data_IF_977053539379
#
_entry.id   IF_977053539379
#
_cell.length_a   1.000
_cell.length_b   1.000
_cell.length_c   1.000
_cell.angle_alpha   90.00
_cell.angle_beta   90.00
_cell.angle_gamma   90.00
#
_symmetry.space_group_name_H-M   'P 1'
#
loop_
_entity.id
_entity.type
_entity.pdbx_description
1 polymer ?
#
# COMPACT_ATOMS: atom_id res chain seq x y z
N UNK A 1 3.28 13.87 -8.05
CA UNK A 1 3.89 14.22 -6.72
C UNK A 1 2.92 16.18 -6.63
N UNK A 2 2.68 16.92 -7.27
CA UNK A 2 2.15 17.74 -7.36
C UNK A 2 0.82 18.15 -6.23
N UNK A 3 -0.13 16.90 -6.65
CA UNK A 3 -1.71 17.11 -5.72
C UNK A 3 -1.57 16.80 -4.54
N UNK A 4 -0.41 16.34 -3.83
CA UNK A 4 -0.08 15.64 -2.34
C UNK A 4 0.45 17.56 -2.09
N UNK A 5 1.18 18.23 -2.26
CA UNK A 5 1.89 18.88 -1.67
C UNK A 5 0.77 20.41 -1.77
N UNK A 6 0.03 20.74 -2.32
CA UNK A 6 -1.17 21.98 -2.79
C UNK A 6 -1.97 21.12 -1.64
N UNK A 7 -1.90 20.23 -0.66
CA UNK A 7 -2.80 19.81 0.45
C UNK A 7 -1.89 20.40 2.15
N UNK A 8 -1.10 20.53 1.86
CA UNK A 8 -0.13 20.96 2.89
C UNK A 8 0.18 22.14 3.53
N UNK A 9 0.09 23.05 4.15
CA UNK A 9 -0.17 24.13 3.98
C UNK A 9 1.45 24.88 4.50
N UNK A 10 2.01 23.99 5.27
CA UNK A 10 3.43 24.59 5.26
C UNK A 10 4.50 23.79 5.03
N UNK A 11 5.37 24.83 4.48
CA UNK A 11 6.84 24.28 3.55
C UNK A 11 7.72 23.27 4.33
N UNK A 12 7.38 22.85 5.73
CA UNK A 12 8.14 21.87 6.87
C UNK A 12 7.29 20.66 6.29
N UNK A 13 6.17 20.67 6.57
CA UNK A 13 5.38 19.58 6.20
C UNK A 13 5.37 18.63 4.59
N UNK A 14 5.72 19.56 3.78
CA UNK A 14 5.42 19.26 2.13
C UNK A 14 6.75 18.72 2.24
N UNK A 15 7.78 19.06 2.43
CA UNK A 15 9.53 18.60 2.81
C UNK A 15 9.69 17.54 3.75
N UNK A 16 8.52 17.23 4.27
CA UNK A 16 8.91 16.03 5.29
C UNK A 16 7.56 15.37 4.68
N UNK A 17 6.54 15.27 4.11
CA UNK A 17 5.73 14.02 3.33
C UNK A 17 6.73 13.89 2.17
N UNK A 18 7.45 15.06 1.19
CA UNK A 18 8.08 14.04 0.27
C UNK A 18 9.64 13.54 0.33
N UNK A 19 9.88 13.81 1.37
CA UNK A 19 10.69 12.51 2.37
C UNK A 19 10.14 11.17 2.38
N UNK A 20 8.49 11.46 3.57
CA UNK A 20 7.68 10.07 3.60
C UNK A 20 7.74 9.16 1.98
N UNK A 21 7.31 10.21 1.10
CA UNK A 21 6.40 9.58 -0.47
C UNK A 21 8.03 8.95 -0.67
N UNK A 22 9.06 9.61 -0.84
CA UNK A 22 10.35 8.47 -1.52
C UNK A 22 10.65 7.54 -1.05
N UNK A 23 10.56 7.61 0.36
CA UNK A 23 10.79 6.22 1.56
C UNK A 23 10.01 5.38 1.20
N UNK A 24 8.65 5.43 0.90
CA UNK A 24 7.42 4.47 1.14
C UNK A 24 6.61 3.91 0.03
N UNK A 25 6.68 5.33 -1.06
CA UNK A 25 6.01 4.45 -2.26
C UNK A 25 5.90 2.97 -2.82
N UNK A 26 7.17 2.65 -2.99
CA UNK A 26 7.50 1.61 -3.25
C UNK A 26 7.21 0.67 -2.57
N UNK A 27 7.52 0.16 -1.20
CA UNK A 27 6.78 -0.10 -0.37
C UNK A 27 5.08 -0.59 -0.45
N UNK A 28 4.86 0.98 -0.09
CA UNK A 28 3.12 0.45 -0.61
C UNK A 28 2.74 0.01 -1.84
N UNK A 29 3.07 0.37 -2.73
CA UNK A 29 3.07 -0.34 -3.97
C UNK A 29 3.42 -1.67 -4.31
N UNK A 30 4.11 -2.31 -3.77
CA UNK A 30 4.89 -3.95 -3.76
C UNK A 30 3.56 -4.34 -2.15
N UNK A 31 3.10 -3.77 -1.00
CA UNK A 31 2.33 -4.39 -0.26
C UNK A 31 0.34 -4.21 -1.14
N UNK A 32 0.68 -2.86 -1.96
CA UNK A 32 -1.10 -3.08 -2.71
C UNK A 32 -0.90 -4.02 -3.71
N UNK A 33 0.03 -4.67 -4.61
CA UNK A 33 0.01 -5.03 -5.50
C UNK A 33 0.15 -6.71 -5.10
N UNK A 34 0.38 -7.11 -3.92
CA UNK A 34 0.41 -8.76 -3.19
C UNK A 34 -0.89 -8.78 -3.18
N UNK A 35 -1.71 -8.00 -2.66
CA UNK A 35 -3.01 -8.12 -2.34
C UNK A 35 -4.16 -8.22 -3.51
N UNK A 36 -4.15 -6.77 -4.48
CA UNK A 36 -5.16 -6.84 -5.07
C UNK A 36 -4.61 -7.57 -6.59
N UNK A 37 -3.68 -7.77 -6.51
CA UNK A 37 -2.67 -8.32 -8.07
C UNK A 37 -3.34 -7.67 -9.70
N UNK A 38 -3.30 -6.51 -9.67
CA UNK A 38 -3.64 -5.68 -10.36
C UNK A 38 -2.83 -4.18 -10.00
N UNK A 39 -1.89 -4.20 -10.93
CA UNK A 39 -1.15 -2.76 -10.93
C UNK A 39 -1.93 -1.12 -10.92
N UNK A 40 -3.03 -1.29 -11.76
CA UNK A 40 -3.49 -0.07 -11.73
C UNK A 40 -4.60 0.19 -10.33
N UNK A 41 -5.09 -1.17 -9.72
CA UNK A 41 -5.72 -0.92 -8.45
C UNK A 41 -4.84 -0.71 -7.18
N UNK A 42 -3.39 -1.52 -7.68
CA UNK A 42 -2.74 -0.83 -6.43
C UNK A 42 -2.02 0.36 -6.47
N UNK A 43 -1.97 0.77 -7.67
CA UNK A 43 -1.25 2.20 -7.73
C UNK A 43 -3.12 3.04 -7.13
N UNK A 44 -3.86 3.34 -7.02
CA UNK A 44 -5.13 3.64 -6.77
C UNK A 44 -4.82 3.50 -5.44
N UNK A 45 -4.91 2.06 -4.93
CA UNK A 45 -4.45 2.26 -3.31
C UNK A 45 -3.82 2.97 -2.57
N UNK A 46 -2.51 3.49 -3.26
CA UNK A 46 -1.25 4.10 -2.99
C UNK A 46 -1.32 5.11 -2.46
N UNK A 47 -2.33 5.71 -4.17
CA UNK A 47 -2.32 7.27 -3.72
C UNK A 47 -3.77 7.45 -3.16
N UNK A 48 -4.84 6.71 -2.56
CA UNK A 48 -5.78 6.73 -1.63
C UNK A 48 -5.16 7.29 -0.03
N UNK A 49 -4.22 5.96 0.33
CA UNK A 49 -3.42 5.56 1.32
C UNK A 49 -2.50 6.85 1.25
N UNK A 50 -1.83 7.50 0.52
CA UNK A 50 -1.72 9.06 0.78
C UNK A 50 -2.30 10.04 1.09
N UNK A 51 -3.41 9.78 0.99
CA UNK A 51 -4.44 11.03 1.23
C UNK A 51 -4.70 10.81 2.15
N UNK A 52 -4.82 9.36 2.65
CA UNK A 52 -5.46 9.36 4.28
C UNK A 52 -4.10 9.27 5.22
N UNK A 53 -2.68 9.69 4.82
CA UNK A 53 -1.59 9.89 5.58
C UNK A 53 -1.69 11.36 5.93
N UNK A 54 -2.13 12.13 4.57
CA UNK A 54 -1.78 13.57 4.67
C UNK A 54 -2.93 14.03 5.68
N UNK A 55 -4.35 13.25 5.57
CA UNK A 55 -5.28 13.76 6.32
C UNK A 55 -5.05 13.75 7.81
N UNK A 56 -3.83 12.95 8.11
CA UNK A 56 -3.88 12.53 9.70
C UNK A 56 -1.73 12.37 9.88
N UNK A 57 -1.49 13.64 9.23
CA UNK A 57 -0.05 13.85 9.23
C UNK A 57 0.84 14.21 10.18
N UNK A 58 -0.17 14.72 11.67
CA UNK A 58 0.50 14.87 13.00
C UNK A 58 0.61 13.73 13.43
N UNK A 59 0.28 12.65 12.81
CA UNK A 59 0.89 11.27 14.18
C UNK A 59 1.90 10.60 13.32
N UNK A 60 2.24 11.48 11.98
CA UNK A 60 3.88 10.83 11.52
C UNK A 60 5.20 12.11 12.23
N UNK A 61 5.67 10.98 13.30
CA UNK A 61 7.03 11.64 13.92
C UNK A 61 7.90 11.80 12.76
N UNK A 62 9.33 10.50 13.28
CA UNK A 62 9.85 10.33 12.46
C UNK A 62 9.28 8.76 11.07
N UNK A 63 10.38 9.82 9.99
CA UNK A 63 9.97 8.98 8.71
C UNK A 63 10.58 7.86 8.60
N UNK A 64 11.95 7.87 9.23
CA UNK A 64 12.45 6.37 9.12
C UNK A 64 12.48 5.36 10.39
N UNK A 65 11.18 5.72 10.88
CA UNK A 65 10.58 4.76 12.77
C UNK A 65 10.33 4.09 11.85
N UNK A 66 9.92 2.27 12.40
CA UNK A 66 9.78 1.56 12.88
C UNK A 66 8.28 1.62 12.98
N UNK A 67 7.86 2.94 13.93
CA UNK A 67 6.37 3.25 13.83
C UNK A 67 5.78 3.50 12.59
N UNK A 68 6.27 4.55 12.17
CA UNK A 68 6.25 5.17 10.69
C UNK A 68 5.81 4.15 9.72
N UNK A 69 6.71 3.33 9.64
CA UNK A 69 6.68 1.87 8.99
C UNK A 69 5.64 1.28 8.62
N UNK A 70 5.69 1.06 10.01
CA UNK A 70 4.07 0.01 10.17
C UNK A 70 2.96 0.61 9.81
N UNK A 71 2.85 2.25 10.70
CA UNK A 71 1.38 3.11 10.02
C UNK A 71 1.74 3.04 8.38
N UNK A 72 2.64 3.04 7.70
CA UNK A 72 1.90 3.84 6.26
C UNK A 72 1.45 2.13 5.79
N UNK A 73 2.05 1.17 6.09
CA UNK A 73 1.80 -0.80 5.90
C UNK A 73 0.54 -0.87 5.82
N UNK A 74 -0.09 -0.65 7.34
CA UNK A 74 -1.29 -0.59 7.88
C UNK A 74 -2.41 0.12 6.94
N UNK A 75 -1.88 1.35 6.63
CA UNK A 75 -3.04 2.57 5.86
C UNK A 75 -2.86 1.74 4.70
N UNK A 76 -1.97 1.44 3.73
CA UNK A 76 -2.03 0.83 2.86
C UNK A 76 -2.71 -0.98 2.49
N UNK A 77 -2.64 -1.41 3.68
CA UNK A 77 -3.38 -2.75 3.52
C UNK A 77 -4.67 -2.33 3.65
N UNK A 78 -4.74 -1.79 4.52
CA UNK A 78 -6.68 -1.66 5.20
C UNK A 78 -7.08 -1.50 3.47
N UNK A 79 -6.29 0.05 3.07
CA UNK A 79 -7.32 0.51 1.62
C UNK A 79 -7.58 -0.67 0.58
N UNK A 80 -6.23 -1.63 0.46
CA UNK A 80 -6.37 -2.53 -0.61
C UNK A 80 -6.99 -3.68 -0.51
N UNK A 81 -7.32 -4.11 0.93
CA UNK A 81 -8.71 -4.83 1.61
C UNK A 81 -10.02 -4.56 1.08
N UNK A 82 -9.94 -2.85 1.11
CA UNK A 82 -11.30 -2.63 1.28
C UNK A 82 -11.90 -2.44 -0.65
N UNK A 83 -10.99 -1.82 -1.23
CA UNK A 83 -10.34 -1.80 -2.83
C UNK A 83 -11.16 -3.54 -3.14
N UNK A 84 -10.38 -4.22 -3.16
CA UNK A 84 -10.86 -5.91 -3.06
C UNK A 84 -12.22 -6.17 -2.85
N UNK A 85 -12.78 -5.21 -1.59
CA UNK A 85 -13.87 -6.29 -1.34
C UNK A 85 -14.93 -5.41 -1.79
N UNK A 86 -14.50 -4.24 -2.10
CA UNK A 86 -15.72 -3.45 -3.21
C UNK A 86 -15.77 -3.99 -4.53
N UNK A 87 -14.79 -4.61 -5.22
CA UNK A 87 -14.55 -5.50 -6.58
C UNK A 87 -15.03 -6.58 -6.16
N UNK A 88 -15.20 -7.02 -5.64
CA UNK A 88 -15.15 -8.38 -5.38
C UNK A 88 -17.36 -8.55 -4.83
N UNK A 89 -17.42 -7.39 -4.58
CA UNK A 89 -19.67 -7.27 -4.14
C UNK A 89 -19.66 -6.92 -5.51
N UNK A 90 -19.05 -6.04 -6.27
CA UNK A 90 -19.82 -5.40 -7.62
C UNK A 90 -19.36 -6.47 -8.81
N UNK A 91 -18.79 -7.55 -8.49
CA UNK A 91 -18.52 -8.87 -9.45
C UNK A 91 -19.10 -9.94 -8.95
N UNK A 92 -19.68 -9.50 -7.54
CA UNK A 92 -21.01 -10.99 -7.25
C UNK A 92 -22.06 -10.50 -7.66
N UNK A 93 -22.60 -9.01 -7.99
CA UNK A 93 -23.92 -8.35 -8.02
C UNK A 93 -23.58 -8.64 -9.60
N UNK A 94 -22.47 -8.40 -10.41
CA UNK A 94 -22.60 -8.34 -11.91
C UNK A 94 -23.00 -10.04 -12.27
N UNK A 95 -22.28 -11.16 -11.53
CA UNK A 95 -22.42 -12.52 -11.87
C UNK A 95 -24.04 -13.29 -11.24
N UNK A 96 -24.51 -12.30 -10.60
CA UNK A 96 -25.88 -12.41 -10.73
C UNK A 96 -27.03 -12.20 -11.73
N UNK A 97 -26.38 -11.86 -13.06
CA UNK A 97 -26.83 -11.86 -13.89
C UNK A 97 -26.46 -12.41 -15.25
N UNK A 98 -25.00 -13.20 -15.12
CA UNK A 98 -24.59 -14.01 -16.52
C UNK A 98 -23.60 -15.01 -15.39
N UNK A 99 -24.38 -16.32 -16.22
CA UNK A 99 -23.32 -17.72 -15.48
C UNK A 99 -21.81 -17.76 -16.59
N UNK A 100 -21.63 -18.53 -15.58
CA UNK A 100 -20.00 -19.23 -16.08
C UNK A 100 -18.55 -18.29 -15.77
N UNK A 101 -17.71 -18.82 -14.88
CA UNK A 101 -16.33 -18.92 -15.27
C UNK A 101 -15.45 -17.87 -15.01
N UNK A 102 -14.88 -17.94 -13.43
CA UNK A 102 -13.70 -17.41 -13.05
C UNK A 102 -12.83 -18.14 -12.20
N UNK A 103 -12.33 -19.42 -11.84
CA UNK A 103 -11.84 -19.92 -11.04
C UNK A 103 -9.86 -19.61 -11.58
N UNK A 104 -9.30 -18.90 -11.06
CA UNK A 104 -7.72 -19.20 -11.18
C UNK A 104 -7.07 -18.08 -10.49
N UNK A 105 -7.68 -16.84 -10.31
CA UNK A 105 -6.96 -15.73 -9.69
C UNK A 105 -7.44 -15.82 -7.59
N UNK A 106 -8.40 -16.66 -7.11
CA UNK A 106 -8.85 -16.73 -6.14
C UNK A 106 -7.71 -17.12 -5.04
N UNK A 107 -6.52 -18.07 -5.18
CA UNK A 107 -5.73 -18.80 -4.86
C UNK A 107 -4.72 -18.02 -3.78
N UNK A 108 -4.10 -17.03 -4.35
CA UNK A 108 -3.22 -16.43 -4.31
C UNK A 108 -3.78 -15.47 -2.90
N UNK A 109 -4.74 -14.66 -3.26
CA UNK A 109 -5.26 -13.60 -2.44
C UNK A 109 -5.95 -14.30 -0.88
N UNK A 110 -5.90 -15.33 -1.04
CA UNK A 110 -7.12 -15.94 0.35
C UNK A 110 -5.59 -16.13 1.28
N UNK A 111 -4.77 -16.67 0.43
CA UNK A 111 -3.13 -16.91 1.52
C UNK A 111 -2.96 -15.84 2.38
N UNK A 112 -2.59 -14.71 1.54
CA UNK A 112 -2.70 -13.44 2.19
C UNK A 112 -3.65 -13.12 3.16
N UNK A 113 -5.18 -13.16 3.21
CA UNK A 113 -5.92 -12.56 4.08
C UNK A 113 -6.27 -13.98 5.00
N UNK A 114 -5.68 -14.73 4.99
CA UNK A 114 -5.67 -16.23 5.98
C UNK A 114 -4.52 -15.82 6.78
N UNK A 115 -3.42 -15.51 6.75
CA UNK A 115 -1.82 -15.45 7.33
C UNK A 115 -2.20 -14.21 7.93
N UNK A 116 -2.57 -12.92 7.75
CA UNK A 116 -2.41 -11.66 8.39
C UNK A 116 -3.77 -11.36 9.18
N UNK A 117 -5.11 -12.36 9.68
CA UNK A 117 -5.85 -12.81 10.32
C UNK A 117 -5.31 -12.01 11.83
N UNK A 118 -4.09 -12.36 11.94
CA UNK A 118 -3.32 -12.27 12.84
C UNK A 118 -2.82 -10.92 13.43
N UNK A 119 -2.45 -9.76 13.04
CA UNK A 119 -1.69 -8.73 13.18
C UNK A 119 -2.59 -7.22 13.17
N UNK A 120 -3.69 -7.55 14.44
CA UNK A 120 -3.79 -6.41 15.25
C UNK A 120 -2.94 -5.68 16.18
N UNK A 121 -1.59 -6.11 16.07
CA UNK A 121 -0.71 -5.46 17.02
C UNK A 121 0.93 -5.65 16.35
N UNK A 122 1.45 -4.11 15.72
CA UNK A 122 2.67 -3.15 15.79
C UNK A 122 3.39 -3.79 16.86
N UNK A 123 3.66 -5.12 17.22
CA UNK A 123 4.17 -5.89 18.11
C UNK A 123 5.44 -6.89 17.36
N UNK A 124 6.30 -6.74 17.32
CA UNK A 124 6.95 -8.18 16.61
C UNK A 124 7.68 -8.37 15.07
N UNK A 125 8.67 -6.71 15.11
CA UNK A 125 9.54 -7.36 14.21
C UNK A 125 9.72 -8.33 13.57
N UNK A 126 9.01 -7.95 11.98
CA UNK A 126 8.73 -8.50 10.68
C UNK A 126 9.91 -8.09 10.06
N UNK A 127 11.46 -8.10 10.55
CA UNK A 127 12.77 -8.17 9.89
C UNK A 127 13.21 -9.30 9.45
N UNK A 128 12.08 -10.33 8.73
CA UNK A 128 12.89 -11.83 7.98
C UNK A 128 12.26 -12.01 6.73
N UNK A 129 11.63 -10.82 6.02
CA UNK A 129 11.51 -11.14 4.80
C UNK A 129 12.13 -9.66 3.26
N UNK A 130 12.74 -8.71 4.21
CA UNK A 130 13.39 -8.09 3.27
C UNK A 130 15.04 -8.02 3.80
N UNK A 131 16.05 -9.26 3.96
CA UNK A 131 17.06 -9.04 4.19
C UNK A 131 17.63 -9.72 2.89
N UNK A 132 17.20 -8.87 1.99
CA UNK A 132 17.75 -9.49 0.39
C UNK A 132 18.04 -7.69 -0.57
N UNK A 133 19.57 -7.17 0.04
CA UNK A 133 19.72 -6.01 0.10
C UNK A 133 19.05 -4.99 -1.05
N UNK A 134 18.67 -3.59 -0.25
CA UNK A 134 18.02 -2.62 -0.99
C UNK A 134 19.34 -1.89 -1.38
N UNK A 135 20.03 -2.28 -2.41
CA UNK A 135 21.54 -1.30 -2.39
C UNK A 135 21.00 -0.18 -3.42
N UNK A 136 21.19 0.91 -3.00
CA UNK A 136 20.59 2.08 -3.90
C UNK A 136 21.72 2.82 -4.93
N UNK A 137 22.23 1.91 -5.73
CA UNK A 137 23.27 2.32 -6.92
C UNK A 137 22.93 0.70 -8.24
N UNK A 138 21.67 0.02 -8.16
CA UNK A 138 20.93 -0.33 -9.34
C UNK A 138 20.00 0.21 -10.24
N UNK A 139 19.42 1.66 -9.50
CA UNK A 139 18.23 2.27 -10.68
C UNK A 139 18.70 3.05 -11.06
N UNK A 140 19.38 2.96 -11.85
CA UNK A 140 20.14 3.78 -13.18
C UNK A 140 20.47 3.39 -14.41
N UNK A 141 20.05 2.07 -14.62
CA UNK A 141 20.61 1.32 -15.87
C UNK A 141 19.66 0.49 -16.43
N UNK A 142 17.79 0.57 -16.59
CA UNK A 142 17.19 0.32 -17.65
C UNK A 142 16.23 1.06 -18.35
N UNK A 143 16.70 2.40 -19.26
CA UNK A 143 16.54 3.20 -19.82
C UNK A 143 17.19 3.48 -20.76
N UNK A 144 17.53 2.56 -21.48
CA UNK A 144 18.08 2.90 -22.75
C UNK A 144 17.28 2.00 -23.84
#
# INVERSE_FOLDING_TARGET
MIVYLSMLDTEAEKTKFEQLYLTYRNLMFYTAQTILCNEKMAEDAVHQAFINIIKNFEKVSDIVSPKTRCYVTVIVRNVSINLYNRQKKSNMIYFEDLDYSQHEIAGKQKTYLKDNKFNTRCSAYETRRFSVGFNSHTWQQLHI
#
